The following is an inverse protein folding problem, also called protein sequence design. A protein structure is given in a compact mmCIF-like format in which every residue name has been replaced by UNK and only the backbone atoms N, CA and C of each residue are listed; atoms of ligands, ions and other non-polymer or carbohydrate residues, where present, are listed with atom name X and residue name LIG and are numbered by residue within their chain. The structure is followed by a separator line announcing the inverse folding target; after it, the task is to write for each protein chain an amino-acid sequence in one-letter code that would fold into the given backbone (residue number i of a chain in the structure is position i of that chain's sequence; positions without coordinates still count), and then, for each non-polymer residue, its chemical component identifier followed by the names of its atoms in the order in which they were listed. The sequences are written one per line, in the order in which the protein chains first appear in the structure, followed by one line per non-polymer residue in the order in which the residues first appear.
data_IF_794256432254
#
_entry.id   IF_794256432254
#
_cell.length_a   1.000
_cell.length_b   1.000
_cell.length_c   1.000
_cell.angle_alpha   90.00
_cell.angle_beta   90.00
_cell.angle_gamma   90.00
#
_symmetry.space_group_name_H-M   'P 1'
#
loop_
_entity.id
_entity.type
_entity.pdbx_description
1 polymer ?
#
# COMPACT_ATOMS: atom_id res chain seq x y z
N UNK A 1 14.32 6.94 -3.78
CA UNK A 1 13.25 6.02 -3.65
C UNK A 1 13.13 5.45 -5.00
N UNK A 2 13.51 4.05 -5.57
CA UNK A 2 13.25 3.73 -7.00
C UNK A 2 12.39 2.38 -7.14
N UNK A 3 11.86 1.58 -6.02
CA UNK A 3 10.86 0.49 -6.40
C UNK A 3 9.54 1.37 -7.10
N UNK A 4 9.20 1.17 -8.11
CA UNK A 4 7.83 0.89 -8.90
C UNK A 4 6.45 0.76 -8.14
N UNK A 5 6.58 -0.21 -7.55
CA UNK A 5 5.36 -0.24 -6.27
C UNK A 5 5.65 0.74 -5.57
N UNK A 6 6.69 0.97 -4.56
CA UNK A 6 6.96 1.61 -3.58
C UNK A 6 5.95 3.61 -3.87
N UNK A 7 6.24 3.56 -5.35
CA UNK A 7 5.87 4.72 -5.56
C UNK A 7 4.38 5.21 -6.15
N UNK A 8 3.87 3.87 -6.06
CA UNK A 8 2.44 4.31 -6.33
C UNK A 8 1.77 4.74 -5.31
N UNK A 9 2.38 4.17 -3.81
CA UNK A 9 2.03 4.49 -2.69
C UNK A 9 2.20 5.61 -2.27
N UNK A 10 3.35 6.26 -2.70
CA UNK A 10 4.31 8.19 -2.61
C UNK A 10 3.28 8.80 -3.49
N UNK A 11 2.63 8.56 -4.62
CA UNK A 11 2.07 9.39 -5.65
C UNK A 11 1.00 9.36 -4.63
N UNK A 12 0.24 8.35 -4.76
CA UNK A 12 -1.24 8.60 -3.70
C UNK A 12 -1.24 9.12 -2.38
N UNK A 13 -0.26 9.32 -1.72
CA UNK A 13 -0.09 10.44 -0.38
C UNK A 13 0.07 11.64 -0.41
N UNK A 14 1.49 12.33 -2.16
CA UNK A 14 1.65 13.04 -2.54
C UNK A 14 0.26 13.45 -3.19
N UNK A 15 -0.76 13.28 -3.75
CA UNK A 15 -1.52 13.60 -4.75
C UNK A 15 -2.57 14.12 -3.55
N UNK A 16 -2.52 13.30 -2.58
CA UNK A 16 -3.94 13.78 -1.29
C UNK A 16 -3.43 14.80 -0.64
N UNK A 17 -1.60 15.11 -1.03
CA UNK A 17 -1.23 15.93 0.17
C UNK A 17 -1.12 15.34 1.60
N UNK A 18 -1.18 14.21 2.12
CA UNK A 18 -0.81 13.83 2.93
C UNK A 18 0.16 13.78 3.98
N UNK A 19 0.72 14.40 5.34
CA UNK A 19 2.00 14.26 5.60
C UNK A 19 2.79 12.78 5.56
N UNK A 20 3.88 12.19 5.42
CA UNK A 20 4.43 11.18 5.55
C UNK A 20 5.87 11.35 5.96
N UNK A 21 6.23 9.92 6.91
CA UNK A 21 7.63 9.71 7.13
C UNK A 21 8.14 8.24 6.20
N UNK A 22 9.16 8.67 5.03
CA UNK A 22 9.25 7.11 5.17
C UNK A 22 10.65 6.56 5.70
N UNK A 23 9.99 5.15 6.04
CA UNK A 23 11.02 4.58 6.40
C UNK A 23 11.66 3.40 5.55
N UNK A 24 13.29 3.67 5.45
CA UNK A 24 14.25 2.85 4.36
C UNK A 24 14.23 1.60 5.10
N UNK A 25 14.12 0.65 4.26
CA UNK A 25 14.26 -0.59 4.69
C UNK A 25 14.90 -1.30 3.77
N UNK A 26 15.52 -2.10 3.79
CA UNK A 26 16.50 -2.87 3.26
C UNK A 26 15.71 -4.42 3.19
N UNK A 27 15.55 -5.26 1.75
CA UNK A 27 15.05 -6.57 1.81
C UNK A 27 14.84 -7.56 2.42
N UNK A 28 15.88 -7.91 3.25
CA UNK A 28 15.80 -8.76 4.43
C UNK A 28 15.08 -8.69 5.75
N UNK A 29 14.98 -7.31 5.76
CA UNK A 29 14.39 -6.25 6.59
C UNK A 29 12.83 -6.16 6.88
N UNK A 30 12.21 -6.45 5.47
CA UNK A 30 10.92 -5.84 5.13
C UNK A 30 9.52 -7.18 6.40
N UNK A 31 10.01 -8.48 6.06
CA UNK A 31 9.21 -9.40 6.88
C UNK A 31 9.06 -9.25 8.25
N UNK A 32 10.68 -9.20 8.80
CA UNK A 32 10.52 -9.23 10.54
C UNK A 32 9.20 -7.65 11.04
N UNK A 33 10.02 -6.81 10.20
CA UNK A 33 9.34 -5.53 10.49
C UNK A 33 7.43 -5.53 10.03
N UNK A 34 7.21 -5.75 9.19
CA UNK A 34 5.75 -5.44 8.87
C UNK A 34 4.72 -6.42 9.55
N UNK A 35 5.99 -7.85 9.80
CA UNK A 35 5.26 -8.65 11.22
C UNK A 35 4.87 -8.12 12.35
N UNK A 36 6.04 -7.33 13.07
CA UNK A 36 6.11 -6.57 14.23
C UNK A 36 5.11 -5.61 13.99
N UNK A 37 4.51 -4.92 12.75
CA UNK A 37 3.70 -3.55 12.57
C UNK A 37 2.39 -4.02 12.63
N UNK A 38 2.35 -5.53 12.70
CA UNK A 38 0.97 -6.13 12.68
C UNK A 38 -0.05 -6.58 11.26
N UNK A 39 1.28 -6.11 10.14
CA UNK A 39 0.77 -6.21 8.68
C UNK A 39 0.64 -7.16 8.27
N UNK A 40 -0.62 -7.75 7.42
CA UNK A 40 -0.63 -9.21 6.90
C UNK A 40 0.37 -9.18 5.58
N UNK A 41 0.63 -10.59 5.54
CA UNK A 41 1.36 -11.21 4.13
C UNK A 41 0.39 -10.15 3.39
N UNK A 42 1.31 -10.05 1.77
CA UNK A 42 0.18 -9.82 1.03
C UNK A 42 0.10 -10.65 -0.23
N UNK A 43 0.75 -11.93 -0.07
CA UNK A 43 0.69 -13.28 -0.97
C UNK A 43 1.32 -14.06 -0.42
N UNK A 44 1.15 -15.60 -1.01
CA UNK A 44 2.02 -16.49 -0.31
C UNK A 44 3.41 -17.03 -1.61
N UNK A 45 4.19 -17.02 -1.11
CA UNK A 45 5.42 -17.80 -1.93
C UNK A 45 5.43 -18.94 -2.29
N UNK A 46 6.34 -19.56 -3.46
CA UNK A 46 5.72 -21.22 -4.32
C UNK A 46 5.80 -22.03 -3.31
N UNK A 47 6.79 -21.81 -2.00
CA UNK A 47 7.02 -22.97 -0.90
C UNK A 47 5.62 -22.94 0.09
N UNK A 48 4.33 -21.89 -0.45
CA UNK A 48 3.62 -22.20 0.37
C UNK A 48 3.61 -20.92 1.73
N UNK A 49 4.74 -20.41 1.90
CA UNK A 49 5.11 -19.41 3.18
C UNK A 49 4.69 -18.14 2.50
N UNK A 50 4.21 -16.77 3.67
CA UNK A 50 3.38 -15.86 3.42
C UNK A 50 4.64 -15.30 3.26
N UNK A 51 4.19 -14.04 1.96
CA UNK A 51 5.26 -13.31 1.68
C UNK A 51 4.60 -12.13 1.90
N UNK A 52 5.83 -11.20 2.43
CA UNK A 52 5.39 -9.73 2.80
C UNK A 52 6.11 -8.71 1.58
N UNK A 53 5.22 -7.99 1.28
CA UNK A 53 6.07 -7.06 0.29
C UNK A 53 5.53 -5.45 0.42
N UNK A 54 6.45 -4.36 -0.30
CA UNK A 54 6.24 -3.23 -0.58
C UNK A 54 5.25 -2.71 -1.22
N UNK A 55 4.42 -1.47 -1.50
CA UNK A 55 4.47 -0.97 0.02
C UNK A 55 3.82 -1.26 1.38
N UNK A 56 4.31 -0.55 2.03
CA UNK A 56 3.27 -0.46 3.49
C UNK A 56 3.17 0.35 4.14
N UNK A 57 1.90 0.91 4.91
CA UNK A 57 1.77 1.89 5.64
C UNK A 57 1.63 1.82 7.05
N UNK A 58 1.61 2.39 8.51
CA UNK A 58 1.02 2.45 9.06
C UNK A 58 0.68 3.79 9.94
N UNK A 59 -0.58 4.11 9.71
CA UNK A 59 -1.34 5.47 9.80
C UNK A 59 -1.54 5.66 10.82
N UNK A 60 -0.52 6.42 11.98
CA UNK A 60 -0.97 6.83 13.72
C UNK A 60 -2.29 7.29 13.78
N UNK A 61 -2.62 7.95 12.76
CA UNK A 61 -4.10 9.11 13.37
C UNK A 61 -5.32 7.25 13.47
N UNK A 62 -4.94 6.20 12.82
CA UNK A 62 -6.37 5.12 13.15
C UNK A 62 -5.98 3.89 13.34
N UNK A 63 -4.10 3.76 13.61
CA UNK A 63 -3.78 2.86 13.91
C UNK A 63 -3.22 1.88 13.07
N UNK A 64 -3.85 1.89 11.98
CA UNK A 64 -4.31 1.23 10.83
C UNK A 64 -2.93 0.69 10.32
N UNK A 65 -2.67 -0.62 9.79
CA UNK A 65 -1.04 -1.08 9.05
C UNK A 65 -1.75 -1.39 7.89
N UNK A 66 -1.12 -1.45 6.96
CA UNK A 66 -1.97 -1.46 5.53
C UNK A 66 -0.80 -1.91 4.35
N UNK A 67 -0.32 -3.12 3.76
CA UNK A 67 -0.03 -3.37 3.03
C UNK A 67 -0.73 -3.51 1.86
N UNK A 68 -0.12 -3.66 -0.17
CA UNK A 68 -0.75 -3.61 -0.96
C UNK A 68 -1.35 -2.07 -1.81
N UNK A 69 -0.54 -1.31 -2.34
CA UNK A 69 -0.85 -0.21 -2.94
C UNK A 69 -2.23 -0.13 -3.58
N UNK A 70 -2.50 -0.99 -3.92
CA UNK A 70 -4.03 -0.77 -4.67
C UNK A 70 -4.77 -0.50 -3.45
N UNK A 71 -4.91 -1.42 -2.24
CA UNK A 71 -5.53 -1.83 -0.56
C UNK A 71 -5.40 -0.66 0.07
N UNK A 72 -3.94 -0.18 0.12
CA UNK A 72 -3.42 1.50 0.77
C UNK A 72 -4.16 2.63 -0.25
N UNK A 73 -4.61 2.52 -1.60
CA UNK A 73 -4.95 4.02 -2.18
C UNK A 73 -6.83 3.81 -2.02
N UNK A 74 -7.29 2.42 -1.64
CA UNK A 74 -8.13 2.36 -1.04
C UNK A 74 -8.63 3.45 0.18
N UNK A 75 -7.75 2.04 0.90
CA UNK A 75 -8.02 3.09 2.31
C UNK A 75 -7.92 4.69 2.53
N UNK A 76 -6.72 5.06 1.77
CA UNK A 76 -6.98 6.69 1.64
C UNK A 76 -7.81 7.29 1.16
N UNK A 77 -8.79 6.47 0.15
CA UNK A 77 -10.17 7.26 -0.06
C UNK A 77 -10.81 7.14 0.85
N UNK A 78 -11.38 6.34 1.34
CA UNK A 78 -12.28 6.22 2.44
C UNK A 78 -11.87 6.81 4.12
N UNK A 79 -10.80 6.78 4.38
CA UNK A 79 -9.89 7.64 5.48
C UNK A 79 -10.06 9.23 5.27
N UNK A 80 -9.70 9.76 4.10
CA UNK A 80 -9.14 11.07 4.15
C UNK A 80 -10.09 11.35 2.36
N UNK A 81 -12.01 11.34 3.07
CA UNK A 81 -12.54 11.66 1.72
C UNK A 81 -12.26 13.30 1.35
N UNK A 82 -12.18 13.86 2.55
CA UNK A 82 -12.04 15.54 1.91
C UNK A 82 -10.95 15.99 0.85
N UNK A 83 -10.28 15.19 0.59
CA UNK A 83 -8.62 14.88 -0.33
C UNK A 83 -8.60 14.71 -1.62
N UNK A 84 -8.63 14.89 -2.75
CA UNK A 84 -8.74 14.59 -4.29
C UNK A 84 -8.89 12.86 -4.31
N UNK A 85 -9.89 12.38 -5.26
CA UNK A 85 -10.00 10.92 -4.85
C UNK A 85 -9.25 10.20 -5.77
N UNK A 86 -8.79 8.88 -5.37
CA UNK A 86 -7.51 7.74 -6.38
C UNK A 86 -8.33 7.57 -7.45
N UNK A 87 -9.56 6.65 -6.75
CA UNK A 87 -10.18 5.48 -7.08
C UNK A 87 -12.05 5.82 -7.29
N UNK A 88 -12.33 6.81 -8.42
CA UNK A 88 -12.95 7.12 -8.25
C UNK A 88 -15.00 6.15 -8.23
N UNK A 89 -15.49 7.06 -8.16
CA UNK A 89 -16.97 5.58 -7.98
C UNK A 89 -17.51 4.91 -9.01
N UNK A 90 -17.28 3.48 -9.10
CA UNK A 90 -17.05 2.81 -10.02
C UNK A 90 -16.81 2.17 -11.23
N UNK A 91 -15.28 3.20 -10.84
CA UNK A 91 -14.23 2.69 -11.55
C UNK A 91 -13.47 1.70 -10.73
N UNK A 92 -13.32 0.80 -9.46
CA UNK A 92 -12.67 0.03 -9.06
C UNK A 92 -12.63 -1.32 -10.17
N UNK A 93 -13.43 -1.85 -10.23
CA UNK A 93 -12.97 -3.12 -10.68
C UNK A 93 -12.36 -2.77 -11.92
N UNK A 94 -12.41 -1.99 -12.95
CA UNK A 94 -11.93 -1.61 -14.18
C UNK A 94 -10.29 -1.64 -13.54
N UNK A 95 -10.09 -0.56 -12.75
CA UNK A 95 -8.76 -0.27 -12.18
C UNK A 95 -8.28 -1.54 -11.50
N UNK A 96 -8.66 -2.40 -10.54
CA UNK A 96 -8.38 -3.74 -9.89
C UNK A 96 -7.63 -4.34 -11.37
N UNK A 97 -8.80 -4.71 -12.38
CA UNK A 97 -8.52 -5.72 -13.42
C UNK A 97 -7.22 -4.73 -14.15
N UNK A 98 -7.08 -3.86 -14.98
CA UNK A 98 -5.77 -2.76 -15.50
C UNK A 98 -4.52 -3.64 -15.10
N UNK A 99 -4.96 -3.39 -13.63
CA UNK A 99 -3.50 -3.17 -12.34
C UNK A 99 -2.96 -4.61 -12.50
N UNK A 100 -4.18 -6.02 -12.43
CA UNK A 100 -3.87 -7.34 -12.67
C UNK A 100 -3.58 -7.70 -13.95
N UNK A 101 -4.03 -7.40 -15.00
CA UNK A 101 -3.49 -7.95 -16.43
C UNK A 101 -1.91 -7.02 -16.86
N UNK A 102 -1.34 -5.86 -16.27
CA UNK A 102 -0.22 -5.16 -16.49
C UNK A 102 0.70 -5.88 -15.69
N UNK A 103 0.83 -7.48 -15.09
CA UNK A 103 1.83 -7.93 -14.90
C UNK A 103 1.69 -9.65 -14.95
#
# INVERSE_FOLDING_TARGET
AWNLNCWKTRYSLNYKGLPYKTTWLEYPEVEPILKAAGIAPTSTKPDGSPLYTLPAIVDPNTGAAIAESFVIAEYLDKTYPDKPTLIPAGTKALQKSFISASW
#
